data_IF_310568176842
#
_entry.id   IF_310568176842
#
_cell.length_a   1.000
_cell.length_b   1.000
_cell.length_c   1.000
_cell.angle_alpha   90.00
_cell.angle_beta   90.00
_cell.angle_gamma   90.00
#
_symmetry.space_group_name_H-M   'P 1'
#
loop_
_entity.id
_entity.type
_entity.pdbx_description
1 polymer ?
#
# COMPACT_ATOMS: atom_id res chain seq x y z
N UNK A 1 70.93 63.87 32.71
CA UNK A 1 69.70 63.32 32.70
C UNK A 1 68.96 63.70 31.66
N UNK A 2 68.90 64.49 31.26
CA UNK A 2 67.94 64.35 29.53
C UNK A 2 67.79 63.11 28.84
N UNK A 3 69.01 63.04 28.15
CA UNK A 3 69.55 61.79 27.21
C UNK A 3 69.07 60.52 28.38
N UNK A 4 69.23 60.50 29.44
CA UNK A 4 68.59 58.87 29.75
C UNK A 4 67.19 59.22 29.94
N UNK A 5 66.48 59.85 30.08
CA UNK A 5 64.78 59.94 30.03
C UNK A 5 64.92 59.78 28.41
N UNK A 6 65.09 59.75 27.56
CA UNK A 6 65.06 59.60 26.32
C UNK A 6 65.12 58.36 25.49
N UNK A 7 66.21 57.89 26.58
CA UNK A 7 66.27 56.39 25.53
C UNK A 7 65.96 55.68 26.50
N UNK A 8 65.24 55.93 27.50
CA UNK A 8 64.32 54.98 28.17
C UNK A 8 62.82 55.04 27.77
N UNK A 9 62.22 56.71 27.24
CA UNK A 9 61.20 56.21 26.62
C UNK A 9 61.54 55.71 25.51
N UNK A 10 62.10 55.65 24.27
CA UNK A 10 62.69 54.91 23.48
C UNK A 10 62.67 53.74 23.76
N UNK A 11 62.81 53.48 24.43
CA UNK A 11 63.01 51.41 25.05
C UNK A 11 61.67 51.07 25.71
N UNK A 12 61.09 52.10 26.26
CA UNK A 12 59.84 51.67 26.27
C UNK A 12 58.23 51.36 25.37
N UNK A 13 58.72 52.57 24.36
CA UNK A 13 58.08 52.38 22.73
C UNK A 13 58.01 51.53 22.51
N UNK A 14 59.36 51.22 21.98
CA UNK A 14 59.66 50.08 21.10
C UNK A 14 59.39 48.44 21.66
N UNK A 15 59.63 48.41 22.86
CA UNK A 15 59.16 47.37 23.93
C UNK A 15 57.17 47.05 23.76
N UNK A 16 56.96 48.22 23.74
CA UNK A 16 55.26 48.21 23.20
C UNK A 16 54.57 47.62 21.80
N UNK A 17 55.61 48.52 20.93
CA UNK A 17 55.02 47.85 19.80
C UNK A 17 55.63 46.61 19.29
N UNK A 18 56.51 46.08 19.74
CA UNK A 18 56.68 44.54 19.90
C UNK A 18 55.22 43.57 20.31
N UNK A 19 54.91 43.81 21.37
CA UNK A 19 53.84 43.22 22.53
C UNK A 19 52.85 43.37 21.37
N UNK A 20 52.37 44.47 21.18
CA UNK A 20 51.20 44.77 19.96
C UNK A 20 51.28 44.10 18.87
N UNK A 21 52.12 43.89 17.99
CA UNK A 21 52.41 43.07 16.91
C UNK A 21 52.19 41.89 16.79
N UNK A 22 52.60 41.30 18.13
CA UNK A 22 52.57 39.75 18.43
C UNK A 22 51.02 39.11 18.41
N UNK A 23 50.40 40.27 19.31
CA UNK A 23 48.67 40.08 19.27
C UNK A 23 47.93 40.10 17.97
N UNK A 24 48.24 41.51 16.94
CA UNK A 24 47.81 41.18 15.88
C UNK A 24 47.95 40.18 15.17
N UNK A 25 49.22 39.47 14.89
CA UNK A 25 49.41 38.55 14.40
C UNK A 25 48.82 37.13 14.82
N UNK A 26 48.17 36.72 16.02
CA UNK A 26 47.35 35.57 16.21
C UNK A 26 45.82 36.20 15.95
N UNK A 27 45.76 37.19 16.53
CA UNK A 27 44.28 37.48 15.47
C UNK A 27 44.22 37.61 13.95
N UNK A 28 45.28 37.90 13.15
CA UNK A 28 45.19 37.58 11.70
C UNK A 28 44.70 36.06 11.71
N UNK A 29 45.56 35.59 12.36
CA UNK A 29 45.91 33.79 11.65
C UNK A 29 44.35 32.98 12.14
N UNK A 30 43.47 33.57 13.06
CA UNK A 30 42.87 32.98 13.99
C UNK A 30 41.38 33.63 13.37
N UNK A 31 41.33 34.79 12.31
CA UNK A 31 40.31 35.20 12.38
C UNK A 31 38.77 34.67 12.12
N UNK A 32 38.72 33.97 11.75
CA UNK A 32 37.29 32.76 11.25
C UNK A 32 36.66 33.00 12.25
N UNK A 33 37.58 31.93 13.38
CA UNK A 33 36.59 32.03 14.64
C UNK A 33 36.56 32.77 15.71
N UNK A 34 37.16 33.79 15.66
CA UNK A 34 37.82 34.98 16.42
C UNK A 34 36.76 36.29 16.21
N UNK A 35 36.24 36.21 14.88
CA UNK A 35 35.17 37.10 14.36
C UNK A 35 34.09 37.36 15.50
N UNK A 36 33.22 36.73 15.92
CA UNK A 36 31.94 36.74 16.29
C UNK A 36 32.60 36.84 17.97
N UNK A 37 33.73 36.92 18.33
CA UNK A 37 33.97 36.73 19.82
C UNK A 37 34.06 38.29 20.62
N UNK A 38 33.13 39.02 21.06
CA UNK A 38 32.57 40.39 21.53
C UNK A 38 34.17 40.94 21.98
N UNK A 39 35.25 39.89 22.78
CA UNK A 39 36.49 40.72 22.90
C UNK A 39 37.25 41.27 22.13
N UNK A 40 37.28 40.27 20.89
CA UNK A 40 38.00 40.26 19.61
C UNK A 40 37.43 41.72 18.54
N UNK A 41 36.30 41.71 18.59
CA UNK A 41 35.87 42.24 17.69
C UNK A 41 36.18 43.97 17.03
N UNK A 42 36.31 44.55 18.08
CA UNK A 42 36.74 45.77 17.92
C UNK A 42 38.16 45.74 17.37
N UNK A 43 38.68 45.25 17.49
CA UNK A 43 39.88 44.81 16.76
C UNK A 43 40.05 44.12 15.10
N UNK A 44 38.71 44.41 14.84
CA UNK A 44 38.69 44.30 13.18
C UNK A 44 39.58 44.84 12.60
N UNK A 45 39.27 46.17 12.89
CA UNK A 45 40.37 47.59 12.02
C UNK A 45 41.76 47.17 11.73
N UNK A 46 42.27 46.10 13.19
CA UNK A 46 43.53 45.51 12.19
C UNK A 46 43.68 44.70 11.57
N UNK A 47 42.79 43.27 11.11
CA UNK A 47 42.63 43.00 10.26
C UNK A 47 41.80 43.20 8.34
N UNK A 48 42.13 44.62 8.16
CA UNK A 48 41.51 44.93 7.35
C UNK A 48 39.70 45.27 7.22
N UNK A 49 38.82 45.14 8.34
CA UNK A 49 37.86 44.70 8.42
C UNK A 49 36.73 45.88 8.89
N UNK A 50 35.75 46.27 8.37
CA UNK A 50 34.96 47.15 9.57
C UNK A 50 34.14 46.57 10.40
N UNK A 51 34.53 47.31 11.85
CA UNK A 51 34.05 46.73 13.17
C UNK A 51 32.48 46.68 13.28
N UNK A 52 32.12 47.14 12.65
CA UNK A 52 30.58 47.68 12.62
C UNK A 52 29.67 46.67 11.35
N UNK A 53 30.63 46.42 10.37
CA UNK A 53 30.04 45.73 9.35
C UNK A 53 30.25 44.11 9.53
N UNK A 54 30.89 43.89 10.60
CA UNK A 54 31.44 42.57 11.18
C UNK A 54 30.45 42.16 12.89
N UNK A 55 30.04 43.16 13.11
CA UNK A 55 28.87 43.41 14.10
C UNK A 55 28.07 42.82 13.88
N UNK A 56 27.22 43.57 12.48
CA UNK A 56 25.95 43.23 11.99
C UNK A 56 26.13 42.11 11.31
N UNK A 57 27.18 41.47 10.47
CA UNK A 57 26.84 40.11 10.11
C UNK A 57 27.17 39.42 11.10
N UNK A 58 27.65 38.95 12.29
CA UNK A 58 27.44 37.97 13.70
C UNK A 58 26.58 38.07 14.56
N UNK A 59 25.79 39.55 14.19
CA UNK A 59 24.46 39.11 15.35
C UNK A 59 23.62 38.78 14.16
N UNK A 60 23.26 39.07 12.69
CA UNK A 60 22.44 38.18 11.95
C UNK A 60 22.94 36.89 11.78
N UNK A 61 23.89 36.51 12.08
CA UNK A 61 24.45 34.99 12.19
C UNK A 61 23.86 34.49 13.18
N UNK A 62 23.59 35.07 14.36
CA UNK A 62 23.62 34.38 15.95
C UNK A 62 22.34 34.46 15.97
N UNK A 63 21.43 35.19 15.06
CA UNK A 63 19.91 35.82 14.83
C UNK A 63 19.42 34.34 14.36
N UNK A 64 20.41 33.89 12.86
CA UNK A 64 19.76 33.00 12.00
C UNK A 64 19.75 31.58 12.86
N UNK A 65 21.11 31.44 13.59
CA UNK A 65 21.01 30.22 14.52
C UNK A 65 20.31 30.18 15.57
N UNK A 66 19.81 31.13 15.81
CA UNK A 66 18.82 31.02 17.20
C UNK A 66 17.38 30.52 17.03
N UNK A 67 16.61 31.27 15.41
CA UNK A 67 15.78 30.84 14.42
C UNK A 67 15.50 29.63 13.91
N UNK A 68 16.86 29.16 13.93
CA UNK A 68 17.15 27.63 13.02
C UNK A 68 16.51 26.67 14.23
N UNK A 69 17.33 26.92 15.67
CA UNK A 69 17.09 26.38 16.73
C UNK A 69 15.58 26.05 17.59
N UNK A 70 14.70 27.51 17.17
CA UNK A 70 13.77 28.15 17.54
C UNK A 70 12.67 27.02 16.04
N UNK A 71 13.02 26.96 14.86
CA UNK A 71 12.09 26.00 14.21
C UNK A 71 12.04 24.65 13.71
N UNK A 72 13.50 24.00 14.84
CA UNK A 72 14.04 22.62 14.60
C UNK A 72 12.80 22.42 15.21
N UNK A 73 11.98 22.48 16.56
CA UNK A 73 10.96 21.80 17.23
C UNK A 73 9.74 21.74 15.69
N UNK A 74 9.57 22.58 15.31
CA UNK A 74 8.01 23.14 14.19
C UNK A 74 8.55 22.00 12.81
N UNK A 75 9.79 22.13 12.59
CA UNK A 75 9.87 20.63 11.82
C UNK A 75 9.85 19.29 12.20
N UNK A 76 9.98 19.48 13.25
CA UNK A 76 9.40 17.69 14.24
C UNK A 76 8.22 17.66 14.04
N UNK A 77 7.63 18.47 14.28
CA UNK A 77 6.03 18.24 14.30
C UNK A 77 5.33 18.42 12.92
N UNK A 78 6.29 18.73 11.72
CA UNK A 78 5.71 18.47 10.21
C UNK A 78 6.11 17.07 9.87
N UNK A 79 7.32 16.37 10.49
CA UNK A 79 7.26 15.02 10.09
C UNK A 79 5.86 14.24 10.82
N UNK A 80 5.55 14.74 12.00
CA UNK A 80 4.29 13.86 12.69
C UNK A 80 3.05 13.81 12.18
N UNK A 81 2.93 15.02 11.59
CA UNK A 81 1.82 15.62 10.48
C UNK A 81 1.92 14.92 9.37
N UNK A 82 3.01 15.08 8.67
CA UNK A 82 3.21 13.91 7.46
C UNK A 82 2.80 12.99 7.50
N UNK A 83 3.56 11.91 8.28
CA UNK A 83 3.34 10.71 8.75
C UNK A 83 1.73 10.30 9.53
N UNK A 84 0.86 11.36 10.30
CA UNK A 84 -0.54 10.94 10.25
C UNK A 84 -1.66 10.86 9.04
N UNK A 85 -0.98 12.14 7.98
CA UNK A 85 -1.43 12.36 6.61
C UNK A 85 -1.30 10.76 5.80
N UNK A 86 -0.32 10.00 5.92
CA UNK A 86 0.23 8.99 5.17
C UNK A 86 -0.53 7.82 6.01
N UNK A 87 -0.82 7.79 7.08
CA UNK A 87 -1.18 6.42 7.68
C UNK A 87 -2.76 6.84 7.54
N UNK A 88 -3.52 7.93 7.05
CA UNK A 88 -4.80 8.28 6.94
C UNK A 88 -5.18 7.86 5.61
N UNK A 89 -4.42 8.17 4.61
CA UNK A 89 -4.05 7.96 3.01
C UNK A 89 -4.14 5.90 3.10
N UNK A 90 -3.48 5.33 4.36
CA UNK A 90 -3.23 4.49 3.57
C UNK A 90 -4.84 3.68 4.09
N UNK A 91 -5.03 4.32 5.35
CA UNK A 91 -6.24 3.78 6.26
C UNK A 91 -8.01 4.28 5.13
N UNK A 92 -7.28 5.14 4.15
CA UNK A 92 -8.63 5.27 2.81
C UNK A 92 -8.43 4.53 1.68
N UNK A 93 -7.34 3.67 1.52
CA UNK A 93 -6.58 2.44 0.95
C UNK A 93 -7.26 1.32 1.13
N UNK A 94 -7.36 1.22 2.66
CA UNK A 94 -7.45 -0.42 3.17
C UNK A 94 -9.28 0.18 2.98
N UNK A 95 -9.73 1.15 3.26
CA UNK A 95 -11.52 1.47 3.13
C UNK A 95 -11.50 0.88 1.36
N UNK A 96 -11.47 1.43 0.91
CA UNK A 96 -11.40 1.26 -0.85
C UNK A 96 -11.31 -0.32 -1.20
N UNK A 97 -10.60 -0.90 -0.38
CA UNK A 97 -9.97 -2.49 -0.76
C UNK A 97 -11.33 -3.62 0.17
N UNK A 98 -11.17 -2.49 1.06
CA UNK A 98 -13.22 -3.52 2.06
C UNK A 98 -14.15 -3.47 0.97
N UNK A 99 -14.50 -2.43 0.34
CA UNK A 99 -15.58 -2.01 -0.65
C UNK A 99 -15.57 -2.91 -1.69
N UNK A 100 -14.28 -3.30 -2.59
CA UNK A 100 -14.00 -3.84 -3.23
C UNK A 100 -14.22 -4.92 -3.30
N UNK A 101 -13.79 -5.65 -2.15
CA UNK A 101 -13.89 -7.31 -0.92
C UNK A 101 -15.23 -7.47 -1.35
N UNK A 102 -15.68 -6.15 -0.50
CA UNK A 102 -17.10 -6.38 -0.04
C UNK A 102 -18.45 -6.85 -1.70
N UNK A 103 -17.90 -5.87 -2.56
CA UNK A 103 -18.63 -6.14 -3.76
C UNK A 103 -18.52 -7.51 -4.57
N UNK A 104 -17.11 -7.53 -4.66
CA UNK A 104 -16.75 -8.72 -5.23
C UNK A 104 -17.28 -10.18 -4.27
N UNK A 105 -17.26 -9.97 -3.35
CA UNK A 105 -17.55 -11.43 -2.33
C UNK A 105 -19.40 -11.65 -2.52
N UNK A 106 -20.36 -10.16 -2.58
CA UNK A 106 -21.76 -10.19 -2.95
C UNK A 106 -21.43 -11.31 -4.49
N UNK A 107 -21.14 -10.33 -5.43
CA UNK A 107 -21.12 -11.12 -6.89
C UNK A 107 -20.70 -12.66 -6.97
N UNK A 108 -19.76 -13.05 -5.87
CA UNK A 108 -19.35 -14.49 -5.75
C UNK A 108 -20.74 -15.16 -5.39
N UNK A 109 -21.00 -14.80 -3.91
CA UNK A 109 -22.81 -15.12 -3.42
C UNK A 109 -23.88 -15.15 -4.49
N UNK A 110 -24.05 -14.53 -5.60
CA UNK A 110 -25.03 -14.62 -6.32
C UNK A 110 -24.80 -15.77 -7.64
N UNK A 111 -23.74 -15.53 -7.77
CA UNK A 111 -22.77 -16.24 -9.15
C UNK A 111 -23.21 -18.25 -8.65
N UNK A 112 -22.96 -18.05 -7.23
CA UNK A 112 -23.12 -19.45 -6.50
C UNK A 112 -24.69 -19.79 -6.32
N UNK A 113 -25.16 -18.99 -6.14
CA UNK A 113 -26.68 -19.40 -5.85
C UNK A 113 -27.46 -19.89 -7.36
N UNK A 114 -27.19 -18.79 -8.24
CA UNK A 114 -27.79 -18.60 -9.75
C UNK A 114 -27.06 -20.28 -10.19
N UNK A 115 -25.96 -20.21 -9.91
CA UNK A 115 -25.37 -21.98 -10.66
C UNK A 115 -25.97 -22.67 -9.77
N UNK A 116 -26.28 -22.53 -8.55
CA UNK A 116 -26.90 -23.76 -7.95
C UNK A 116 -28.51 -24.37 -8.35
N UNK A 117 -29.50 -22.85 -8.84
CA UNK A 117 -30.87 -22.80 -8.86
C UNK A 117 -30.70 -23.99 -10.41
N UNK A 118 -29.45 -23.18 -11.15
CA UNK A 118 -29.40 -23.52 -12.32
C UNK A 118 -28.97 -25.06 -13.00
N UNK A 119 -28.45 -25.80 -11.67
CA UNK A 119 -28.29 -27.31 -11.60
C UNK A 119 -29.43 -27.71 -11.12
N UNK A 120 -29.78 -26.91 -9.85
CA UNK A 120 -31.38 -27.71 -10.01
C UNK A 120 -32.72 -27.80 -11.06
N UNK A 121 -32.37 -26.82 -12.08
CA UNK A 121 -33.11 -26.78 -13.12
C UNK A 121 -32.90 -27.71 -14.21
N UNK A 122 -31.55 -28.24 -14.41
CA UNK A 122 -31.28 -29.62 -15.21
C UNK A 122 -31.98 -30.32 -14.47
N UNK A 123 -31.42 -30.92 -13.28
CA UNK A 123 -31.93 -31.86 -12.56
C UNK A 123 -33.94 -32.32 -12.56
N UNK A 124 -34.32 -31.29 -12.29
CA UNK A 124 -36.14 -31.62 -12.68
C UNK A 124 -36.03 -31.34 -14.27
N UNK A 125 -35.65 -31.28 -15.03
CA UNK A 125 -36.07 -31.38 -16.10
C UNK A 125 -35.14 -33.11 -16.76
N UNK A 126 -34.33 -33.51 -16.03
CA UNK A 126 -33.65 -34.73 -16.21
C UNK A 126 -35.10 -35.76 -15.53
N UNK A 127 -35.42 -35.43 -14.43
CA UNK A 127 -36.52 -36.04 -13.30
C UNK A 127 -38.06 -35.83 -14.45
N UNK A 128 -38.41 -35.29 -14.69
CA UNK A 128 -39.42 -34.97 -15.59
C UNK A 128 -39.70 -35.73 -17.18
N UNK A 129 -37.95 -35.61 -17.63
CA UNK A 129 -37.96 -36.75 -18.83
C UNK A 129 -38.20 -38.14 -18.65
N UNK A 130 -37.17 -38.50 -17.36
CA UNK A 130 -37.08 -39.28 -16.72
C UNK A 130 -38.46 -40.64 -16.47
N UNK A 131 -39.83 -39.57 -15.59
CA UNK A 131 -41.07 -40.05 -15.42
C UNK A 131 -41.87 -40.29 -17.21
N UNK A 132 -41.40 -39.32 -17.84
CA UNK A 132 -42.32 -39.69 -19.37
C UNK A 132 -41.78 -40.89 -19.61
N UNK A 133 -40.78 -40.99 -19.75
CA UNK A 133 -40.04 -42.60 -20.41
C UNK A 133 -40.40 -43.43 -19.29
N UNK A 134 -40.48 -43.34 -18.22
CA UNK A 134 -41.05 -44.61 -16.76
C UNK A 134 -42.81 -44.85 -17.73
N UNK A 135 -43.56 -43.70 -17.92
CA UNK A 135 -44.81 -43.96 -18.59
C UNK A 135 -44.90 -44.37 -19.70
N UNK A 136 -43.99 -44.16 -21.06
CA UNK A 136 -43.62 -44.62 -22.10
C UNK A 136 -43.19 -46.67 -21.66
N UNK A 137 -42.79 -46.98 -20.96
CA UNK A 137 -42.29 -48.30 -20.92
C UNK A 137 -43.68 -48.92 -19.89
N UNK A 138 -44.57 -48.19 -19.14
CA UNK A 138 -45.45 -48.74 -19.07
C UNK A 138 -46.38 -49.35 -19.38
N UNK A 139 -46.78 -48.26 -20.46
CA UNK A 139 -47.86 -48.33 -21.91
C UNK A 139 -47.21 -49.72 -22.56
N UNK A 140 -46.03 -49.80 -22.98
CA UNK A 140 -45.64 -50.34 -23.66
C UNK A 140 -45.28 -52.09 -23.04
N UNK A 141 -45.26 -52.13 -21.59
CA UNK A 141 -45.62 -53.11 -21.41
C UNK A 141 -46.88 -54.05 -20.98
N UNK A 142 -47.91 -53.02 -21.22
CA UNK A 142 -49.47 -53.79 -20.39
C UNK A 142 -49.59 -53.84 -22.33
N UNK A 143 -49.51 -53.15 -23.39
CA UNK A 143 -49.19 -53.40 -25.07
C UNK A 143 -48.33 -54.96 -25.10
N UNK A 144 -47.56 -55.29 -24.78
CA UNK A 144 -46.72 -56.14 -25.38
C UNK A 144 -47.73 -57.24 -24.68
N UNK A 145 -48.18 -57.44 -23.06
CA UNK A 145 -48.63 -58.55 -22.84
C UNK A 145 -50.37 -58.83 -23.54
N UNK A 146 -51.32 -57.85 -24.28
CA UNK A 146 -52.08 -57.73 -24.77
C UNK A 146 -51.72 -58.58 -25.99
N UNK A 147 -50.96 -58.20 -27.25
CA UNK A 147 -50.58 -58.27 -28.32
C UNK A 147 -49.84 -60.23 -27.98
N UNK A 148 -49.46 -60.09 -27.10
CA UNK A 148 -49.17 -62.28 -26.78
C UNK A 148 -50.26 -62.73 -26.35
N UNK A 149 -50.99 -62.32 -25.48
CA UNK A 149 -52.31 -62.85 -25.30
C UNK A 149 -53.62 -62.85 -26.82
N UNK A 150 -52.94 -62.13 -27.79
CA UNK A 150 -53.91 -62.21 -28.72
C UNK A 150 -53.41 -63.00 -29.85
N UNK A 151 -51.47 -62.88 -29.75
CA UNK A 151 -51.16 -64.04 -30.85
C UNK A 151 -51.02 -65.41 -30.58
N UNK A 152 -51.09 -65.81 -28.61
CA UNK A 152 -52.01 -66.94 -27.90
C UNK A 152 -52.79 -67.82 -28.73
N UNK A 153 -54.11 -66.71 -28.32
CA UNK A 153 -55.25 -67.39 -29.24
C UNK A 153 -55.50 -67.24 -30.68
N UNK A 154 -54.92 -67.00 -31.32
CA UNK A 154 -54.36 -67.22 -33.06
C UNK A 154 -54.25 -68.45 -32.81
N UNK A 155 -52.85 -68.18 -32.52
CA UNK A 155 -51.86 -69.78 -32.87
C UNK A 155 -52.52 -70.63 -32.51
N UNK A 156 -53.15 -70.67 -31.32
CA UNK A 156 -54.20 -72.17 -30.59
C UNK A 156 -55.22 -72.26 -31.56
N UNK A 157 -56.16 -71.51 -32.07
CA UNK A 157 -56.52 -71.70 -32.92
C UNK A 157 -56.20 -72.35 -34.59
N UNK A 158 -55.08 -71.41 -34.68
CA UNK A 158 -54.09 -72.24 -36.15
C UNK A 158 -53.77 -73.56 -35.57
N UNK A 159 -53.19 -74.09 -34.59
CA UNK A 159 -52.59 -75.35 -34.20
C UNK A 159 -53.63 -76.14 -34.35
N UNK A 160 -54.58 -75.82 -34.11
CA UNK A 160 -56.16 -76.80 -33.92
C UNK A 160 -57.08 -77.13 -34.83
N UNK A 161 -56.61 -76.11 -35.81
CA UNK A 161 -56.80 -76.02 -37.11
C UNK A 161 -55.91 -76.56 -38.11
N UNK A 162 -54.70 -76.67 -37.71
CA UNK A 162 -53.70 -77.53 -38.51
C UNK A 162 -53.45 -78.68 -38.52
N UNK A 163 -52.53 -79.44 -38.86
CA UNK A 163 -52.14 -81.05 -39.10
C UNK A 163 -52.48 -81.55 -37.81
N UNK A 164 -51.49 -80.83 -36.52
CA UNK A 164 -51.82 -81.70 -35.25
C UNK A 164 -52.87 -81.73 -34.33
N UNK A 165 -53.78 -80.64 -34.77
CA UNK A 165 -55.25 -80.90 -34.09
C UNK A 165 -55.92 -81.67 -35.17
N UNK A 166 -55.66 -82.13 -36.60
CA UNK A 166 -56.72 -82.78 -37.10
C UNK A 166 -56.48 -84.31 -36.83
N UNK A 167 -55.11 -84.90 -35.91
CA UNK A 167 -54.73 -86.01 -35.44
C UNK A 167 -55.51 -86.14 -34.72
N UNK A 168 -55.61 -85.28 -33.24
CA UNK A 168 -56.05 -85.46 -32.34
C UNK A 168 -57.65 -85.68 -32.39
N UNK A 169 -58.47 -84.81 -33.95
CA UNK A 169 -59.67 -85.24 -33.95
C UNK A 169 -60.35 -86.57 -34.74
N UNK A 170 -59.10 -87.41 -35.08
CA UNK A 170 -59.13 -88.34 -36.00
C UNK A 170 -58.79 -90.03 -34.95
N UNK A 171 -58.39 -89.69 -33.69
CA UNK A 171 -58.33 -90.62 -32.45
C UNK A 171 -59.37 -90.64 -31.02
#
# INVERSE_FOLDING_TARGET
>A
MLVFILTTLTAMIVSLSYLGSAQVKYLKDNWSELRCNPIYMPMASYVGVDPFSNFVKCTNKSFGDYAGAAMDPLHGQMSIVGDSLSEISETLGDMRGLFSNVRGGFGMVFSMVFGKIANLMSSMQYLMIRIQTLMGRIVATFATLVYTMFTGVETGQSAWNGPPGKIIRAL
#
